data_IF_592352470585
#
_entry.id   IF_592352470585
#
_cell.length_a   1.000
_cell.length_b   1.000
_cell.length_c   1.000
_cell.angle_alpha   90.00
_cell.angle_beta   90.00
_cell.angle_gamma   90.00
#
_symmetry.space_group_name_H-M   'P 1'
#
loop_
_entity.id
_entity.type
_entity.pdbx_description
1 polymer ?
#
# COMPACT_ATOMS: atom_id res chain seq x y z
N UNK A 1 -22.38 -22.77 -1.63
CA UNK A 1 -21.79 -22.19 -2.51
C UNK A 1 -21.06 -20.34 -2.62
N UNK A 2 -20.10 -20.16 -2.44
CA UNK A 2 -19.69 -18.95 -2.01
C UNK A 2 -19.60 -17.69 -3.05
N UNK A 3 -21.59 -17.39 -3.48
CA UNK A 3 -21.57 -16.04 -4.25
C UNK A 3 -20.90 -14.65 -3.19
N UNK A 4 -20.76 -14.95 -2.02
CA UNK A 4 -20.93 -14.16 -0.80
C UNK A 4 -19.68 -12.84 -0.85
N UNK A 5 -18.33 -13.44 -2.42
CA UNK A 5 -16.99 -12.95 -2.47
C UNK A 5 -17.06 -11.60 -3.86
N UNK A 6 -18.51 -11.50 -3.75
CA UNK A 6 -18.27 -10.03 -5.11
C UNK A 6 -18.87 -9.00 -4.12
N UNK A 7 -19.09 -9.21 -2.72
CA UNK A 7 -19.33 -8.04 -2.12
C UNK A 7 -18.34 -7.83 -1.43
N UNK A 8 -17.73 -6.38 -1.79
CA UNK A 8 -16.42 -6.06 -1.24
C UNK A 8 -17.12 -5.25 0.05
N UNK A 9 -16.07 -5.43 0.98
CA UNK A 9 -16.54 -5.29 2.56
C UNK A 9 -15.73 -3.36 2.44
N UNK A 10 -14.26 -3.62 1.80
CA UNK A 10 -13.49 -1.92 2.11
C UNK A 10 -12.80 -2.22 0.57
N UNK A 11 -12.61 -0.82 0.52
CA UNK A 11 -11.66 -0.54 -0.69
C UNK A 11 -10.64 0.43 -0.07
N UNK A 12 -9.60 0.74 -0.74
CA UNK A 12 -8.45 1.64 -0.31
C UNK A 12 -7.61 1.78 -1.55
N UNK A 13 -7.49 2.87 -2.25
CA UNK A 13 -6.22 3.42 -2.99
C UNK A 13 -5.20 2.21 -2.90
N UNK A 14 -4.31 1.86 -4.27
CA UNK A 14 -3.42 1.27 -4.57
C UNK A 14 -2.06 1.89 -4.62
N UNK A 15 -1.16 2.18 -3.99
CA UNK A 15 0.47 2.62 -4.57
C UNK A 15 1.11 1.60 -4.95
N UNK A 16 1.07 1.74 -6.40
CA UNK A 16 2.43 0.94 -7.17
C UNK A 16 3.82 0.63 -6.09
N UNK A 17 4.42 0.09 -5.49
CA UNK A 17 5.70 -0.04 -4.95
C UNK A 17 5.85 -2.12 -4.91
N UNK A 18 7.40 -1.98 -5.53
CA UNK A 18 7.84 -3.40 -5.79
C UNK A 18 7.76 -4.09 -4.28
N UNK A 19 7.49 -5.23 -4.60
CA UNK A 19 7.68 -6.35 -2.87
C UNK A 19 6.67 -5.91 -1.84
N UNK A 20 5.86 -4.61 -2.23
CA UNK A 20 4.83 -4.45 -0.91
C UNK A 20 3.89 -5.05 -1.44
N UNK A 21 2.88 -6.09 -0.39
CA UNK A 21 1.86 -6.30 0.04
C UNK A 21 0.96 -5.37 -0.25
N UNK A 22 -0.02 -5.25 -1.13
CA UNK A 22 -1.83 -4.47 -0.52
C UNK A 22 -2.00 -4.75 0.66
N UNK A 23 -1.98 -3.83 1.89
CA UNK A 23 -2.58 -4.05 3.45
C UNK A 23 -4.00 -4.24 3.06
N UNK A 24 -4.51 -4.77 3.81
CA UNK A 24 -6.05 -4.49 3.79
C UNK A 24 -6.68 -3.58 4.68
N UNK A 25 -8.00 -2.76 4.25
CA UNK A 25 -8.80 -1.74 5.10
C UNK A 25 -8.54 -2.51 6.53
N UNK A 26 -8.90 -3.29 7.19
CA UNK A 26 -8.76 -3.82 8.08
C UNK A 26 -7.75 -3.88 9.12
N UNK A 27 -6.41 -3.93 8.53
CA UNK A 27 -4.81 -3.86 9.49
C UNK A 27 -5.04 -2.52 9.42
N UNK A 28 -5.64 -1.52 9.02
CA UNK A 28 -5.35 -0.22 9.37
C UNK A 28 -4.91 -0.03 10.97
N UNK A 29 -3.57 1.10 11.05
CA UNK A 29 -3.96 1.35 12.43
C UNK A 29 -4.03 2.84 12.96
N UNK A 30 -3.56 3.65 12.42
CA UNK A 30 -3.68 5.49 12.45
C UNK A 30 -3.00 5.77 11.45
N UNK A 31 -3.88 7.35 11.09
CA UNK A 31 -2.52 8.06 10.21
C UNK A 31 -2.37 9.49 10.74
N UNK A 32 -1.29 10.28 10.38
CA UNK A 32 -0.39 10.93 10.90
C UNK A 32 -0.42 11.74 9.84
N UNK A 33 0.73 12.86 10.52
CA UNK A 33 1.66 14.07 9.34
C UNK A 33 3.08 13.83 9.86
N UNK A 34 3.97 13.62 9.04
CA UNK A 34 5.18 13.78 9.31
C UNK A 34 5.97 15.20 9.69
N UNK A 35 6.71 15.78 10.69
CA UNK A 35 6.89 16.85 11.08
C UNK A 35 8.23 17.14 10.80
N UNK A 36 9.63 16.43 10.12
CA UNK A 36 10.66 16.49 9.58
C UNK A 36 10.91 15.41 8.45
N UNK A 37 12.03 16.05 7.32
CA UNK A 37 12.49 15.36 6.30
C UNK A 37 13.88 14.36 6.93
N UNK A 38 13.82 13.40 6.99
CA UNK A 38 15.15 12.38 6.89
C UNK A 38 15.19 11.50 5.88
N UNK A 39 16.14 11.22 5.52
CA UNK A 39 15.98 10.56 4.18
C UNK A 39 15.52 8.35 4.97
N UNK A 40 14.78 8.33 3.95
CA UNK A 40 14.22 6.80 4.28
C UNK A 40 13.66 6.66 5.90
N UNK A 41 13.10 8.46 6.21
CA UNK A 41 12.80 7.70 7.47
C UNK A 41 11.07 8.64 7.56
N UNK A 42 10.23 8.25 8.37
CA UNK A 42 8.89 8.78 8.56
C UNK A 42 9.27 9.30 9.92
N UNK A 43 9.23 10.81 10.26
CA UNK A 43 9.33 11.08 11.39
C UNK A 43 8.40 12.06 11.89
N UNK A 44 7.35 11.43 12.97
CA UNK A 44 6.46 12.41 13.97
C UNK A 44 6.52 12.35 15.49
N UNK A 45 6.94 13.49 15.77
CA UNK A 45 7.47 13.96 16.91
C UNK A 45 5.87 13.58 18.09
N UNK A 46 4.92 13.86 17.47
CA UNK A 46 3.42 13.86 18.36
C UNK A 46 3.21 12.67 18.67
N UNK A 47 3.68 11.27 18.02
CA UNK A 47 3.41 10.04 17.85
C UNK A 47 4.38 9.18 19.15
N UNK A 48 3.87 8.25 19.44
CA UNK A 48 4.88 7.10 20.26
C UNK A 48 4.41 5.52 19.48
N UNK A 49 5.21 5.76 18.46
CA UNK A 49 5.34 4.24 17.28
C UNK A 49 5.39 2.90 18.24
N UNK A 50 5.66 3.02 19.09
CA UNK A 50 6.28 1.59 19.76
C UNK A 50 5.26 1.44 20.40
N UNK A 51 4.46 2.54 21.06
CA UNK A 51 3.29 2.39 21.98
C UNK A 51 2.30 2.16 21.48
N UNK A 52 2.32 2.82 20.19
CA UNK A 52 0.82 2.64 19.52
C UNK A 52 0.91 0.83 18.58
N UNK A 53 2.31 -0.37 18.69
CA UNK A 53 2.49 -0.88 18.38
C UNK A 53 2.85 -1.60 16.95
N UNK A 54 3.62 -0.38 16.43
CA UNK A 54 4.17 -0.75 14.89
C UNK A 54 5.10 -1.35 14.96
N UNK A 55 5.30 -2.07 13.85
CA UNK A 55 5.97 -3.35 13.84
C UNK A 55 6.77 -3.19 12.32
N UNK A 56 8.25 -3.57 12.78
CA UNK A 56 8.91 -3.89 11.02
C UNK A 56 8.06 -4.81 10.05
N UNK A 57 7.97 -4.61 9.25
CA UNK A 57 6.72 -5.21 7.98
C UNK A 57 5.64 -4.44 7.70
N UNK A 58 5.21 -3.82 8.85
CA UNK A 58 3.82 -3.12 8.64
C UNK A 58 4.30 -1.84 7.25
N UNK A 59 3.47 -1.49 6.40
CA UNK A 59 3.59 -0.66 5.50
C UNK A 59 2.75 0.75 5.63
N UNK A 60 3.76 1.54 5.49
CA UNK A 60 3.05 3.06 5.24
C UNK A 60 2.89 3.18 3.81
N UNK A 61 1.76 4.26 3.68
CA UNK A 61 1.58 4.53 2.67
C UNK A 61 1.54 6.23 3.29
N UNK A 62 2.26 7.18 2.26
CA UNK A 62 2.12 8.37 1.96
C UNK A 62 0.81 8.44 1.00
N UNK A 63 0.08 9.16 1.62
CA UNK A 63 -1.15 9.55 0.66
C UNK A 63 -1.10 11.04 0.22
N UNK A 64 -0.17 12.01 0.44
CA UNK A 64 -0.09 13.06 -0.46
C UNK A 64 0.41 12.95 -1.38
N UNK A 65 1.87 11.76 -1.67
CA UNK A 65 2.70 11.63 -2.88
C UNK A 65 1.81 10.27 -3.36
N UNK A 66 1.24 9.45 -2.67
CA UNK A 66 1.17 8.30 -3.76
C UNK A 66 2.14 7.30 -3.66
N UNK A 67 2.68 6.98 -2.53
CA UNK A 67 3.81 6.10 -2.69
C UNK A 67 3.91 5.20 -1.05
N UNK A 68 4.53 4.00 -1.00
CA UNK A 68 4.45 2.73 -0.28
C UNK A 68 5.99 2.46 0.06
N UNK A 69 6.11 2.09 1.78
CA UNK A 69 7.47 1.67 1.82
C UNK A 69 6.93 0.66 3.23
N UNK A 70 7.62 -0.35 3.59
CA UNK A 70 7.90 -0.78 4.21
C UNK A 70 8.74 -0.42 5.79
N UNK A 71 7.88 -0.97 6.77
CA UNK A 71 8.91 -0.82 8.21
C UNK A 71 9.95 -1.46 8.50
N UNK A 72 11.09 -1.24 8.65
CA UNK A 72 12.45 -1.53 8.67
C UNK A 72 12.94 -1.75 10.45
N UNK A 73 12.67 -0.49 10.85
CA UNK A 73 12.96 -0.37 12.19
C UNK A 73 11.85 1.06 12.85
N UNK A 74 11.96 0.93 13.90
CA UNK A 74 10.82 1.65 14.76
C UNK A 74 11.45 1.88 15.77
N UNK A 75 11.41 3.44 16.28
CA UNK A 75 11.78 3.81 17.58
C UNK A 75 10.65 4.81 18.17
N UNK A 76 10.46 5.20 19.52
CA UNK A 76 9.39 6.49 19.61
C UNK A 76 8.91 7.06 18.37
N UNK A 77 9.07 8.16 18.12
CA UNK A 77 9.53 9.08 16.93
C UNK A 77 9.88 8.74 15.68
N UNK A 78 10.13 7.75 15.30
CA UNK A 78 10.54 7.86 14.11
C UNK A 78 10.42 6.29 13.08
N UNK A 79 10.52 6.06 12.14
CA UNK A 79 10.15 4.87 11.38
C UNK A 79 11.37 4.56 10.40
N UNK A 80 12.15 4.06 10.21
CA UNK A 80 13.34 3.53 9.04
C UNK A 80 12.28 2.49 7.96
N UNK A 81 12.76 3.26 6.92
CA UNK A 81 11.53 2.55 5.60
C UNK A 81 12.61 1.81 5.07
N UNK A 82 12.05 1.31 3.75
CA UNK A 82 12.59 0.42 2.79
C UNK A 82 12.88 1.29 1.39
N UNK A 83 12.01 2.50 1.77
CA UNK A 83 12.50 3.51 0.64
C UNK A 83 12.36 5.04 0.73
N UNK A 84 12.47 5.89 0.68
CA UNK A 84 13.01 7.18 1.10
C UNK A 84 10.97 7.82 -0.39
N UNK A 85 10.17 7.93 1.17
CA UNK A 85 8.98 8.16 0.78
C UNK A 85 8.49 9.95 1.15
N UNK A 86 9.10 10.19 2.21
CA UNK A 86 8.89 11.63 2.89
C UNK A 86 9.91 12.63 2.34
N UNK A 87 9.85 13.23 1.38
CA UNK A 87 10.83 14.20 0.84
C UNK A 87 10.73 15.66 1.01
N UNK A 88 9.32 15.76 1.86
CA UNK A 88 8.88 17.05 2.33
C UNK A 88 8.45 16.97 3.40
N UNK A 89 7.20 18.14 4.37
CA UNK A 89 6.72 18.44 5.34
C UNK A 89 5.84 19.76 4.80
N UNK A 90 4.18 19.28 5.41
CA UNK A 90 3.77 18.40 5.80
C UNK A 90 2.79 17.57 4.75
N UNK A 91 3.41 16.08 5.03
CA UNK A 91 2.95 14.88 4.33
C UNK A 91 1.87 13.63 5.10
N UNK A 92 1.16 13.54 4.19
CA UNK A 92 -0.12 12.65 4.76
C UNK A 92 0.79 11.71 5.39
N UNK A 93 0.31 10.72 6.14
CA UNK A 93 0.89 8.96 6.38
C UNK A 93 -0.62 8.26 6.46
N UNK A 94 -0.61 7.34 6.16
CA UNK A 94 -1.43 6.19 7.06
C UNK A 94 -0.84 4.54 6.87
N UNK A 95 -0.70 4.23 8.33
CA UNK A 95 -0.27 2.59 8.55
C UNK A 95 -0.83 1.51 8.35
N UNK A 96 -0.54 0.73 7.86
CA UNK A 96 -1.45 -0.88 8.04
C UNK A 96 -0.15 -1.49 8.70
N UNK A 97 -0.81 -2.34 9.90
CA UNK A 97 -0.18 -3.81 10.26
C UNK A 97 0.12 -4.40 9.13
N UNK A 98 0.95 -5.53 9.17
CA UNK A 98 1.18 -6.74 8.48
C UNK A 98 0.08 -7.43 8.91
N UNK A 99 -0.70 -8.36 7.91
CA UNK A 99 -1.51 -8.93 7.72
C UNK A 99 -1.00 -10.10 6.62
N UNK A 100 -1.96 -11.35 7.04
CA UNK A 100 -2.13 -12.63 6.61
C UNK A 100 -3.38 -13.02 5.44
N UNK A 101 -4.28 -11.83 5.25
CA UNK A 101 -5.76 -11.87 4.70
C UNK A 101 -5.15 -11.85 3.05
N UNK A 102 -5.92 -12.64 2.28
CA UNK A 102 -6.00 -13.17 1.19
C UNK A 102 -6.04 -11.24 0.46
N UNK A 103 -5.89 -11.53 -1.23
CA UNK A 103 -4.99 -10.21 -1.74
C UNK A 103 -7.15 -9.84 -1.88
N UNK A 104 -6.45 -8.67 -1.91
CA UNK A 104 -7.57 -7.84 -3.07
C UNK A 104 -8.00 -8.24 -4.67
N UNK A 105 -9.30 -7.74 -5.26
CA UNK A 105 -9.12 -7.86 -6.59
C UNK A 105 -9.29 -6.12 -6.64
N UNK A 106 -8.55 -5.77 -7.83
CA UNK A 106 -8.48 -4.17 -8.37
C UNK A 106 -9.25 -3.79 -9.50
N UNK A 107 -9.30 -2.87 -9.75
CA UNK A 107 -10.72 -1.70 -10.25
C UNK A 107 -8.95 -0.83 -11.02
N UNK A 108 -9.22 -0.66 -12.33
CA UNK A 108 -7.90 0.37 -12.75
C UNK A 108 -8.79 1.27 -13.28
N UNK A 109 -8.60 2.65 -12.87
CA UNK A 109 -9.26 3.98 -13.26
C UNK A 109 -8.93 4.41 -14.58
N UNK A 110 -7.84 4.62 -14.39
CA UNK A 110 -7.01 4.86 -15.74
C UNK A 110 -6.03 3.78 -16.72
N UNK A 111 -6.17 3.17 -17.77
CA UNK A 111 -5.16 2.19 -18.33
C UNK A 111 -3.85 2.01 -18.32
N UNK A 112 -3.61 0.80 -19.25
CA UNK A 112 -2.10 1.30 -19.02
C UNK A 112 -1.07 -0.21 -19.11
N UNK A 113 -0.22 -0.63 -18.71
CA UNK A 113 0.15 -1.57 -18.22
C UNK A 113 0.05 -1.83 -16.99
N UNK A 114 0.23 -3.17 -16.17
CA UNK A 114 -0.19 -3.30 -14.82
C UNK A 114 0.52 -4.57 -14.68
N UNK A 115 1.32 -4.51 -13.81
CA UNK A 115 2.51 -5.49 -13.23
C UNK A 115 1.89 -5.86 -11.92
N UNK A 116 1.61 -7.08 -11.59
CA UNK A 116 1.15 -7.79 -10.36
C UNK A 116 1.93 -9.32 -9.90
N UNK A 117 1.82 -9.36 -8.76
CA UNK A 117 2.14 -10.32 -8.19
C UNK A 117 0.61 -11.11 -7.31
N UNK A 118 0.72 -11.94 -8.09
CA UNK A 118 -0.92 -12.69 -7.47
C UNK A 118 -0.69 -13.85 -6.08
N UNK A 119 -2.01 -13.33 -5.74
CA UNK A 119 -1.51 -14.70 -3.93
C UNK A 119 -1.26 -15.76 -4.06
N UNK A 120 -1.24 -16.51 -5.41
CA UNK A 120 -0.41 -17.77 -5.66
C UNK A 120 1.23 -17.48 -5.42
N UNK A 121 2.00 -16.30 -5.91
CA UNK A 121 2.71 -15.81 -6.39
C UNK A 121 3.34 -15.59 -8.15
N UNK A 122 2.19 -15.72 -8.67
CA UNK A 122 2.80 -15.64 -10.10
C UNK A 122 3.20 -14.28 -10.55
N UNK A 123 3.91 -13.83 -11.17
CA UNK A 123 4.36 -12.47 -11.44
C UNK A 123 4.18 -12.33 -12.66
N UNK A 124 2.87 -11.59 -13.00
CA UNK A 124 2.26 -10.99 -14.27
C UNK A 124 2.08 -9.88 -15.33
N UNK A 125 3.03 -9.20 -15.66
CA UNK A 125 2.36 -8.02 -16.32
C UNK A 125 1.19 -7.76 -17.78
N UNK A 126 0.17 -7.64 -17.02
CA UNK A 126 -0.98 -6.81 -17.93
C UNK A 126 -1.25 -5.98 -18.59
N UNK A 127 -0.96 -6.07 -20.32
CA UNK A 127 -0.68 -4.91 -21.29
C UNK A 127 -2.00 -4.36 -21.75
N UNK A 128 -1.63 -3.21 -22.28
CA UNK A 128 -2.88 -2.65 -22.38
C UNK A 128 -4.17 -2.68 -21.91
N UNK A 129 -4.43 -2.86 -20.42
CA UNK A 129 -5.93 -2.21 -19.65
C UNK A 129 -6.17 -1.16 -20.18
N UNK A 130 -7.75 -1.30 -20.78
CA UNK A 130 -8.82 -0.10 -20.63
C UNK A 130 -9.07 0.61 -19.46
N UNK A 131 -9.35 1.77 -19.36
CA UNK A 131 -9.68 2.81 -18.36
C UNK A 131 -11.29 1.80 -17.86
N UNK A 132 -11.38 1.97 -16.62
CA UNK A 132 -12.42 1.04 -16.19
C UNK A 132 -12.70 -0.26 -15.88
N UNK A 133 -11.32 -0.80 -15.93
CA UNK A 133 -11.82 -2.47 -15.93
C UNK A 133 -11.51 -3.54 -14.33
N UNK A 134 -12.08 -3.93 -14.03
CA UNK A 134 -11.56 -4.97 -13.01
C UNK A 134 -11.07 -6.10 -13.41
N UNK A 135 -9.91 -6.38 -12.24
CA UNK A 135 -8.96 -7.52 -12.50
C UNK A 135 -9.55 -8.44 -12.06
N UNK A 136 -10.36 -9.72 -12.41
CA UNK A 136 -10.99 -10.43 -11.80
C UNK A 136 -9.43 -11.96 -11.40
N UNK A 137 -8.70 -11.31 -10.37
CA UNK A 137 -7.93 -12.19 -9.79
C UNK A 137 -7.52 -11.63 -8.61
N UNK A 138 -6.93 -12.24 -7.58
CA UNK A 138 -6.80 -11.95 -6.22
C UNK A 138 -4.80 -11.72 -6.56
N UNK A 139 -4.60 -9.99 -5.87
CA UNK A 139 -3.56 -9.86 -6.40
C UNK A 139 -2.86 -9.77 -5.09
N UNK A 140 -1.94 -9.94 -5.24
CA UNK A 140 -1.01 -9.72 -3.59
C UNK A 140 -0.09 -8.39 -3.24
N UNK A 141 0.22 -7.95 -4.97
CA UNK A 141 0.96 -6.65 -4.76
C UNK A 141 0.80 -6.33 -6.33
N UNK A 142 1.00 -4.68 -6.50
CA UNK A 142 1.35 -3.76 -7.31
C UNK A 142 2.67 -3.59 -7.84
N UNK A 143 3.47 -4.06 -8.80
CA UNK A 143 4.61 -3.46 -8.65
C UNK A 143 4.85 -2.09 -9.39
N UNK A 144 5.75 -1.37 -8.50
CA UNK A 144 5.95 0.48 -9.52
C UNK A 144 6.75 -0.06 -10.76
N UNK A 145 7.73 -0.97 -10.78
CA UNK A 145 8.16 -0.96 -12.26
C UNK A 145 7.17 -2.22 -12.86
N UNK A 146 7.23 -1.42 -14.46
CA UNK A 146 6.34 -2.19 -15.44
C UNK A 146 4.80 -1.63 -15.08
N UNK A 147 4.35 -1.05 -14.37
CA UNK A 147 3.09 -0.11 -13.87
C UNK A 147 3.23 1.19 -14.98
N UNK A 148 1.82 0.96 -15.52
CA UNK A 148 1.98 2.65 -16.43
C UNK A 148 0.56 2.95 -15.75
N UNK A 149 -0.34 2.36 -15.61
CA UNK A 149 -2.10 2.57 -15.39
C UNK A 149 -1.95 3.23 -14.12
N UNK A 150 -3.01 4.19 -13.69
CA UNK A 150 -3.27 4.79 -12.00
C UNK A 150 -4.82 4.94 -11.97
N UNK A 151 -5.08 5.49 -10.50
CA UNK A 151 -6.04 5.39 -10.18
C UNK A 151 -6.60 3.89 -9.58
N UNK A 152 -5.81 3.29 -9.39
CA UNK A 152 -5.63 1.87 -8.85
C UNK A 152 -6.92 1.72 -7.43
N UNK A 153 -7.62 0.99 -7.43
CA UNK A 153 -8.22 0.97 -6.13
C UNK A 153 -8.53 -0.74 -6.20
N UNK A 154 -7.86 -0.83 -4.82
CA UNK A 154 -8.24 -2.76 -4.08
C UNK A 154 -9.56 -3.14 -3.53
N UNK A 155 -10.16 -3.52 -3.50
CA UNK A 155 -11.51 -4.50 -3.07
C UNK A 155 -11.40 -5.96 -2.09
N UNK A 156 -11.85 -5.86 -1.10
CA UNK A 156 -11.75 -6.93 0.03
C UNK A 156 -13.19 -7.26 -0.15
#
# INVERSE_FOLDING_TARGET
>A
MAYTKLQGRGAINVYPADDIKIPSPASFRFSGVNDSVVTNQLVDSTRDFLAEGVRSNDVVYNTTTGAAALVLEVTATALTLSADIFTATPQNYNIYAYDSFDGPVLYVGTGGNLSIVTTAGDAVVLTNIANGVFIPVMVRSVQATGTTCSDIIAFW
#
